data_IF_802348507250
#
_entry.id   IF_802348507250
#
_cell.length_a   1.000
_cell.length_b   1.000
_cell.length_c   1.000
_cell.angle_alpha   90.00
_cell.angle_beta   90.00
_cell.angle_gamma   90.00
#
_symmetry.space_group_name_H-M   'P 1'
#
loop_
_entity.id
_entity.type
_entity.pdbx_description
1 polymer ?
#
# COMPACT_ATOMS: atom_id res chain seq x y z
N UNK A 1 -51.45 3.09 3.59
CA UNK A 1 -50.23 3.28 3.14
C UNK A 1 -49.52 1.64 3.26
N UNK A 2 -48.37 0.92 2.81
CA UNK A 2 -48.14 -0.28 2.92
C UNK A 2 -46.51 -0.14 3.86
N UNK A 3 -46.60 -0.72 4.93
CA UNK A 3 -45.56 -0.35 5.52
C UNK A 3 -44.88 -1.60 5.35
N UNK A 4 -43.58 -0.64 4.91
CA UNK A 4 -42.29 -1.66 4.34
C UNK A 4 -41.64 -3.13 5.55
N UNK A 5 -41.44 -4.02 5.24
CA UNK A 5 -41.09 -5.26 5.93
C UNK A 5 -40.00 -4.84 6.53
N UNK A 6 -39.67 -4.65 7.83
CA UNK A 6 -38.46 -4.58 8.38
C UNK A 6 -37.63 -6.02 7.96
N UNK A 7 -38.25 -6.89 7.49
CA UNK A 7 -37.10 -7.15 6.95
C UNK A 7 -36.45 -7.89 6.39
N UNK A 8 -36.59 -7.08 5.73
CA UNK A 8 -35.21 -6.93 4.57
C UNK A 8 -34.80 -5.40 4.23
N UNK A 9 -33.14 -5.61 4.43
CA UNK A 9 -32.40 -4.59 4.39
C UNK A 9 -31.39 -4.79 3.50
N UNK A 10 -30.80 -3.80 2.66
CA UNK A 10 -29.46 -4.20 2.40
C UNK A 10 -28.39 -3.66 3.07
N UNK A 11 -27.66 -4.10 3.07
CA UNK A 11 -25.95 -4.05 3.84
C UNK A 11 -24.89 -3.51 2.60
N UNK A 12 -23.87 -3.07 3.48
CA UNK A 12 -22.76 -2.89 2.87
C UNK A 12 -21.66 -4.15 2.84
N UNK A 13 -20.95 -4.89 1.62
CA UNK A 13 -19.94 -5.98 2.67
C UNK A 13 -18.63 -5.80 1.26
N UNK A 14 -18.32 -6.33 1.87
CA UNK A 14 -16.46 -6.39 1.49
C UNK A 14 -16.16 -7.74 0.68
N UNK A 15 -15.56 -7.20 -0.56
CA UNK A 15 -15.73 -8.91 -1.61
C UNK A 15 -14.12 -8.91 -1.79
N UNK A 16 -13.75 -9.89 -0.85
CA UNK A 16 -11.79 -10.38 -1.35
C UNK A 16 -11.69 -10.56 -2.92
N UNK A 17 -10.73 -10.03 -3.14
CA UNK A 17 -10.35 -10.40 -4.97
C UNK A 17 -9.48 -11.01 -4.60
N UNK A 18 -9.54 -12.17 -5.23
CA UNK A 18 -8.18 -13.28 -5.21
C UNK A 18 -7.45 -13.61 -6.90
N UNK A 19 -6.25 -13.56 -6.98
CA UNK A 19 -5.91 -13.39 -8.49
C UNK A 19 -5.02 -14.41 -8.66
N UNK A 20 -5.50 -15.29 -9.80
CA UNK A 20 -3.98 -16.67 -9.94
C UNK A 20 -3.15 -16.17 -10.65
N UNK A 21 -1.80 -16.75 -9.79
CA UNK A 21 -0.48 -16.26 -10.47
C UNK A 21 -0.48 -16.49 -12.01
N UNK A 22 -0.29 -15.70 -13.05
CA UNK A 22 0.40 -15.86 -14.05
C UNK A 22 1.20 -15.42 -14.48
N UNK A 23 2.20 -15.92 -15.84
CA UNK A 23 3.46 -14.87 -16.04
C UNK A 23 3.14 -13.33 -16.26
N UNK A 24 2.05 -12.92 -17.15
CA UNK A 24 1.54 -11.85 -16.96
C UNK A 24 1.36 -11.10 -15.37
N UNK A 25 1.27 -11.57 -14.54
CA UNK A 25 0.89 -11.16 -13.13
C UNK A 25 1.67 -10.94 -12.95
N UNK A 26 2.55 -11.59 -12.98
CA UNK A 26 4.11 -11.71 -12.24
C UNK A 26 4.66 -10.69 -12.90
N UNK A 27 4.66 -10.56 -13.96
CA UNK A 27 5.65 -9.37 -14.70
C UNK A 27 5.14 -7.98 -13.87
N UNK A 28 3.68 -7.98 -14.19
CA UNK A 28 3.02 -6.67 -14.10
C UNK A 28 3.50 -6.18 -12.37
N UNK A 29 3.29 -7.29 -11.04
CA UNK A 29 3.63 -7.10 -10.15
C UNK A 29 5.16 -6.83 -9.77
N UNK A 30 5.78 -7.50 -10.63
CA UNK A 30 7.58 -6.91 -10.49
C UNK A 30 7.48 -5.88 -10.61
N UNK A 31 6.62 -5.11 -11.86
CA UNK A 31 7.24 -3.84 -12.70
C UNK A 31 6.71 -3.11 -11.61
N UNK A 32 5.15 -2.77 -11.43
CA UNK A 32 5.07 -2.12 -9.87
C UNK A 32 5.47 -2.02 -8.96
N UNK A 33 6.14 -3.05 -8.47
CA UNK A 33 6.73 -2.99 -7.21
C UNK A 33 8.67 -2.25 -7.74
N UNK A 34 8.81 -2.81 -8.76
CA UNK A 34 10.01 -2.00 -9.31
C UNK A 34 10.07 -0.11 -9.16
N UNK A 35 8.54 -0.01 -9.78
CA UNK A 35 8.32 1.54 -10.19
C UNK A 35 8.50 2.23 -8.35
N UNK A 36 7.66 1.24 -7.97
CA UNK A 36 7.78 2.15 -6.31
C UNK A 36 8.87 1.96 -5.41
N UNK A 37 10.01 1.00 -5.96
CA UNK A 37 11.07 1.41 -5.78
C UNK A 37 11.90 2.31 -5.93
N UNK A 38 11.54 2.94 -7.24
CA UNK A 38 12.34 3.70 -8.03
C UNK A 38 11.91 5.20 -7.29
N UNK A 39 10.57 5.36 -7.10
CA UNK A 39 10.38 6.34 -6.94
C UNK A 39 10.33 6.59 -5.05
N UNK A 40 10.89 6.05 -4.23
CA UNK A 40 11.24 5.81 -2.99
C UNK A 40 13.00 6.41 -2.84
N UNK A 41 13.81 5.36 -4.01
CA UNK A 41 14.63 5.94 -4.56
C UNK A 41 14.94 7.47 -5.17
N UNK A 42 14.10 7.90 -5.91
CA UNK A 42 13.91 9.47 -5.91
C UNK A 42 13.76 10.30 -5.01
N UNK A 43 13.13 9.93 -3.86
CA UNK A 43 12.72 10.63 -2.55
C UNK A 43 14.08 10.49 -1.56
N UNK A 44 14.46 9.25 -1.89
CA UNK A 44 16.02 9.70 -0.63
C UNK A 44 17.19 10.60 -1.70
N UNK A 45 17.27 10.87 -2.67
CA UNK A 45 17.86 11.23 -3.31
C UNK A 45 17.38 12.80 -2.94
N UNK A 46 16.44 13.13 -3.60
CA UNK A 46 15.71 14.50 -2.91
C UNK A 46 16.07 15.20 -1.65
N UNK A 47 15.50 14.11 -0.87
CA UNK A 47 15.76 14.28 0.83
C UNK A 47 17.37 14.86 0.84
N UNK A 48 18.49 14.10 0.80
CA UNK A 48 19.53 14.69 0.66
C UNK A 48 20.19 15.59 0.31
N UNK A 49 19.66 16.13 -1.07
CA UNK A 49 19.83 17.68 -1.90
C UNK A 49 19.35 18.81 -0.80
N UNK A 50 18.18 18.22 0.01
CA UNK A 50 17.38 19.46 0.13
C UNK A 50 17.76 19.36 1.60
N UNK A 51 18.54 18.33 2.20
CA UNK A 51 18.87 18.69 3.57
C UNK A 51 20.56 19.55 3.41
N UNK A 52 21.30 19.34 2.43
CA UNK A 52 22.47 19.58 1.99
C UNK A 52 22.70 21.27 1.95
N UNK A 53 21.19 21.07 1.40
CA UNK A 53 21.01 22.71 0.55
C UNK A 53 20.40 23.46 1.71
N UNK A 54 19.79 23.08 2.92
CA UNK A 54 19.39 23.83 3.93
C UNK A 54 20.68 24.26 4.81
N UNK A 55 21.56 22.82 5.38
CA UNK A 55 22.75 23.13 5.93
C UNK A 55 23.91 24.31 5.16
N UNK A 56 23.81 24.19 3.91
CA UNK A 56 24.77 25.11 3.58
C UNK A 56 24.02 26.69 3.27
N UNK A 57 22.61 26.83 3.15
CA UNK A 57 21.91 27.99 3.94
C UNK A 57 22.14 28.42 5.09
N UNK A 58 22.11 27.71 6.14
CA UNK A 58 22.08 28.21 7.15
C UNK A 58 23.63 28.62 7.56
N UNK A 59 24.73 27.78 7.10
CA UNK A 59 25.82 28.35 6.79
C UNK A 59 25.97 29.66 6.53
N UNK A 60 25.85 29.72 5.23
CA UNK A 60 26.51 30.57 4.65
C UNK A 60 25.67 32.28 5.16
N UNK A 61 24.70 31.74 5.63
CA UNK A 61 23.97 32.92 6.04
C UNK A 61 24.26 33.52 7.74
N UNK A 62 25.21 32.38 8.19
CA UNK A 62 25.79 32.96 9.38
C UNK A 62 26.97 33.72 9.41
N UNK A 63 26.51 34.70 10.44
CA UNK A 63 28.13 35.81 10.63
C UNK A 63 29.12 34.62 10.81
N UNK A 64 29.01 33.78 12.24
CA UNK A 64 30.05 32.87 12.80
C UNK A 64 29.81 31.38 12.24
N UNK A 65 29.79 30.43 11.42
CA UNK A 65 29.28 29.59 11.28
C UNK A 65 29.53 28.32 12.42
N UNK A 66 30.29 28.39 13.02
CA UNK A 66 30.80 27.57 14.10
C UNK A 66 29.91 28.71 15.42
N UNK A 67 29.07 29.01 15.10
CA UNK A 67 28.63 29.62 16.83
C UNK A 67 27.85 27.88 17.12
N UNK A 68 27.65 27.68 18.38
CA UNK A 68 26.91 26.68 18.47
C UNK A 68 25.47 26.72 18.31
N UNK A 69 24.68 27.90 18.13
CA UNK A 69 23.84 27.95 17.91
C UNK A 69 23.30 27.53 16.65
N UNK A 70 24.43 27.90 15.61
CA UNK A 70 24.61 27.76 14.14
C UNK A 70 24.31 26.09 14.24
N UNK A 71 25.61 25.49 14.73
CA UNK A 71 25.90 23.85 14.94
C UNK A 71 24.60 23.55 15.49
N UNK A 72 23.42 24.09 16.43
CA UNK A 72 22.51 23.33 16.83
C UNK A 72 21.24 23.13 15.64
N UNK A 73 21.62 24.29 14.69
CA UNK A 73 20.35 24.27 13.84
C UNK A 73 20.93 23.20 13.21
N UNK A 74 22.03 23.10 12.42
CA UNK A 74 22.73 22.08 11.82
C UNK A 74 22.07 20.98 11.68
N UNK A 75 22.59 20.88 13.36
CA UNK A 75 22.11 18.95 14.08
C UNK A 75 20.85 18.99 14.08
N UNK A 76 19.72 19.64 14.54
CA UNK A 76 18.58 19.43 14.14
C UNK A 76 17.78 19.39 12.56
N UNK A 77 18.56 19.91 11.78
CA UNK A 77 17.99 19.53 9.99
C UNK A 77 18.76 17.90 10.02
N UNK A 78 19.73 17.87 10.20
CA UNK A 78 20.23 16.57 9.98
C UNK A 78 19.25 15.59 10.72
N UNK A 79 18.80 15.58 12.37
CA UNK A 79 18.77 14.67 12.50
C UNK A 79 17.25 14.69 12.06
N UNK A 80 16.76 15.44 11.27
CA UNK A 80 15.14 15.30 11.05
C UNK A 80 15.32 14.90 9.69
N UNK A 81 16.79 14.58 8.93
CA UNK A 81 17.06 14.14 7.60
C UNK A 81 16.79 12.79 7.85
N UNK A 82 18.15 12.48 8.89
CA UNK A 82 18.10 11.18 9.47
C UNK A 82 16.58 10.39 9.38
N UNK A 83 15.92 10.85 10.46
CA UNK A 83 14.70 9.69 10.47
C UNK A 83 13.89 9.82 9.68
N UNK A 84 13.95 10.71 8.68
CA UNK A 84 12.95 10.65 7.21
C UNK A 84 13.73 9.74 5.97
N UNK A 85 15.27 9.66 6.31
CA UNK A 85 16.11 8.68 5.49
C UNK A 85 15.67 7.51 6.23
N UNK A 86 16.15 7.02 7.16
CA UNK A 86 15.36 5.78 7.59
C UNK A 86 13.54 5.52 7.24
N UNK A 87 12.80 6.36 7.56
CA UNK A 87 11.49 5.57 7.19
C UNK A 87 11.68 5.44 5.60
N UNK A 88 12.22 6.22 4.96
CA UNK A 88 12.14 6.11 3.15
C UNK A 88 12.76 4.63 3.08
N UNK A 89 14.08 4.23 4.14
CA UNK A 89 14.82 3.08 3.70
C UNK A 89 13.71 1.90 4.38
N UNK A 90 13.36 1.99 5.12
CA UNK A 90 12.61 0.95 5.76
C UNK A 90 11.02 0.24 4.63
N UNK A 91 10.95 2.00 3.70
CA UNK A 91 9.82 1.40 3.00
C UNK A 91 10.37 0.66 1.65
N UNK A 92 11.67 1.00 1.38
CA UNK A 92 12.71 0.16 0.38
C UNK A 92 12.68 -1.37 0.62
N UNK A 93 12.76 -1.43 2.03
CA UNK A 93 13.25 -2.69 2.71
C UNK A 93 11.72 -3.32 2.51
N UNK A 94 10.91 -3.06 2.67
CA UNK A 94 9.66 -3.86 2.40
C UNK A 94 9.11 -3.96 1.03
N UNK A 95 9.66 -2.83 0.23
CA UNK A 95 9.26 -3.27 -1.13
C UNK A 95 9.93 -4.48 -1.63
N UNK A 96 11.65 -4.60 -1.23
CA UNK A 96 12.06 -5.18 -1.92
C UNK A 96 11.90 -7.15 -1.82
N UNK A 97 11.74 -6.73 -0.09
CA UNK A 97 10.62 -7.77 0.05
C UNK A 97 9.97 -8.56 -0.32
N UNK A 98 8.56 -8.07 -0.71
CA UNK A 98 7.27 -8.11 -1.78
C UNK A 98 8.13 -8.74 -2.78
N UNK A 99 8.65 -7.92 -3.48
CA UNK A 99 9.50 -8.41 -5.06
C UNK A 99 9.83 -9.81 -4.80
N UNK A 100 11.01 -10.23 -3.79
CA UNK A 100 11.50 -11.52 -3.35
C UNK A 100 10.16 -12.61 -3.48
N UNK A 101 8.63 -11.90 -2.89
CA UNK A 101 8.04 -13.03 -2.16
C UNK A 101 7.28 -12.87 -3.91
N UNK A 102 7.11 -12.12 -4.47
CA UNK A 102 6.44 -12.11 -5.54
C UNK A 102 7.27 -12.99 -6.66
N UNK A 103 8.51 -13.42 -6.34
CA UNK A 103 9.45 -14.04 -7.61
C UNK A 103 9.10 -15.55 -6.85
N UNK A 104 9.08 -15.72 -5.97
CA UNK A 104 8.99 -17.11 -5.29
C UNK A 104 7.30 -17.27 -5.23
N UNK A 105 6.58 -16.93 -5.77
CA UNK A 105 5.32 -17.21 -6.22
C UNK A 105 5.58 -18.63 -7.33
N UNK A 106 4.57 -19.43 -6.90
CA UNK A 106 4.85 -20.45 -8.26
C UNK A 106 3.32 -20.33 -9.14
N UNK A 107 3.61 -20.56 -10.69
CA UNK A 107 2.23 -20.37 -11.33
C UNK A 107 1.39 -21.49 -10.65
N UNK A 108 -0.02 -20.47 -11.14
CA UNK A 108 -1.44 -20.92 -10.85
C UNK A 108 -1.29 -21.38 -9.07
N UNK A 109 -1.32 -20.17 -8.28
CA UNK A 109 -1.17 -20.08 -7.21
C UNK A 109 -2.24 -18.81 -7.12
N UNK A 110 -2.99 -18.94 -5.64
CA UNK A 110 -3.88 -17.83 -5.39
C UNK A 110 -3.51 -17.32 -4.32
N UNK A 111 -3.48 -16.06 -5.07
CA UNK A 111 -3.00 -15.07 -4.16
C UNK A 111 -4.23 -13.86 -3.74
N UNK A 112 -4.20 -13.39 -2.45
CA UNK A 112 -4.99 -12.17 -2.33
C UNK A 112 -4.54 -10.63 -2.69
N UNK A 113 -5.39 -9.96 -3.63
CA UNK A 113 -5.30 -8.80 -4.62
C UNK A 113 -5.63 -7.52 -4.27
N UNK A 114 -6.94 -8.17 -3.26
CA UNK A 114 -7.59 -6.69 -2.29
C UNK A 114 -9.12 -6.76 -2.42
N UNK A 115 -9.44 -5.68 -1.96
CA UNK A 115 -11.02 -6.03 -1.61
C UNK A 115 -11.73 -4.97 -2.38
N UNK A 116 -13.46 -5.33 -2.69
CA UNK A 116 -13.85 -4.00 -3.48
C UNK A 116 -15.03 -4.37 -2.68
N UNK A 117 -16.19 -3.46 -2.35
CA UNK A 117 -17.09 -2.97 -1.47
C UNK A 117 -18.21 -3.17 -2.47
N UNK A 118 -19.41 -3.93 -2.30
CA UNK A 118 -20.69 -3.84 -2.54
C UNK A 118 -21.70 -4.41 -1.78
N UNK A 119 -22.95 -4.27 -2.13
CA UNK A 119 -23.84 -4.10 -1.27
C UNK A 119 -25.28 -5.33 -1.38
N UNK A 120 -25.85 -5.95 -0.73
CA UNK A 120 -26.38 -7.06 -0.77
C UNK A 120 -27.51 -6.87 0.15
N UNK A 121 -28.96 -7.70 -0.58
CA UNK A 121 -30.09 -7.89 0.64
C UNK A 121 -30.02 -8.83 1.76
N UNK A 122 -30.09 -8.60 2.83
CA UNK A 122 -30.58 -9.83 3.70
C UNK A 122 -31.45 -9.64 4.25
N UNK A 123 -32.46 -10.72 4.57
CA UNK A 123 -33.64 -10.90 5.73
C UNK A 123 -33.70 -11.59 6.66
N UNK A 124 -35.06 -11.62 7.38
CA UNK A 124 -34.60 -12.69 8.45
C UNK A 124 -34.94 -13.98 8.31
N UNK A 125 -33.95 -14.68 8.81
CA UNK A 125 -33.53 -16.07 9.08
C UNK A 125 -32.48 -16.19 7.86
N UNK A 126 -31.87 -15.20 7.25
CA UNK A 126 -30.69 -15.48 6.44
C UNK A 126 -29.30 -15.74 7.43
N UNK A 127 -28.23 -16.24 6.84
CA UNK A 127 -27.20 -16.51 7.92
C UNK A 127 -26.35 -14.99 7.54
N UNK A 128 -25.90 -14.07 8.54
CA UNK A 128 -25.35 -13.09 7.91
C UNK A 128 -23.53 -13.67 7.73
N UNK A 129 -23.04 -14.49 8.38
CA UNK A 129 -21.72 -14.75 8.66
C UNK A 129 -22.06 -15.17 6.93
N UNK A 130 -22.23 -16.20 6.45
CA UNK A 130 -22.10 -16.80 5.14
C UNK A 130 -22.49 -15.64 4.22
N UNK A 131 -23.27 -14.21 4.17
CA UNK A 131 -23.73 -13.52 3.54
C UNK A 131 -22.78 -12.77 2.93
N UNK A 132 -21.76 -12.77 4.23
CA UNK A 132 -20.70 -11.66 4.29
C UNK A 132 -19.06 -12.93 3.75
N UNK A 133 -19.39 -13.62 3.26
CA UNK A 133 -18.02 -14.47 3.11
C UNK A 133 -18.11 -14.57 1.34
N UNK A 134 -17.61 -13.56 0.58
CA UNK A 134 -17.78 -13.68 -0.72
C UNK A 134 -16.56 -13.13 -1.05
N UNK A 135 -15.98 -13.96 -2.47
CA UNK A 135 -14.52 -13.86 -3.03
C UNK A 135 -15.14 -14.03 -4.22
N UNK A 136 -13.92 -13.48 -5.24
CA UNK A 136 -13.79 -13.16 -6.50
C UNK A 136 -12.54 -13.51 -7.10
N UNK A 137 -12.30 -14.89 -7.69
CA UNK A 137 -10.99 -15.25 -8.65
C UNK A 137 -11.10 -14.94 -9.47
N UNK A 138 -10.17 -14.20 -9.80
CA UNK A 138 -9.61 -13.86 -10.92
C UNK A 138 -7.95 -14.31 -11.61
N UNK A 139 -8.15 -14.09 -12.99
CA UNK A 139 -7.03 -14.66 -14.06
C UNK A 139 -7.17 -13.72 -14.88
N UNK A 140 -5.38 -13.11 -15.39
CA UNK A 140 -5.39 -12.12 -15.83
C UNK A 140 -6.62 -11.37 -16.57
N UNK A 141 -7.70 -10.63 -15.34
CA UNK A 141 -8.43 -9.76 -15.64
C UNK A 141 -9.91 -10.41 -15.59
N UNK A 142 -9.60 -11.76 -15.84
CA UNK A 142 -11.33 -12.36 -16.31
C UNK A 142 -11.48 -13.10 -14.69
N UNK A 143 -12.77 -12.89 -14.47
CA UNK A 143 -13.42 -13.30 -13.30
C UNK A 143 -13.78 -15.03 -14.03
N UNK A 144 -12.52 -15.65 -12.98
CA UNK A 144 -12.97 -17.80 -12.84
C UNK A 144 -13.51 -18.16 -12.43
N UNK A 145 -14.44 -17.61 -10.64
CA UNK A 145 -14.89 -17.88 -10.16
C UNK A 145 -15.71 -16.85 -9.40
N UNK A 146 -16.71 -17.22 -8.65
CA UNK A 146 -17.39 -16.26 -7.60
C UNK A 146 -17.95 -17.05 -6.52
N UNK A 147 -17.14 -17.10 -5.47
CA UNK A 147 -17.32 -18.02 -4.27
C UNK A 147 -18.12 -17.37 -3.45
N UNK A 148 -19.34 -17.92 -3.11
CA UNK A 148 -20.59 -17.32 -2.75
C UNK A 148 -21.25 -18.34 -1.74
N UNK A 149 -20.40 -18.23 -0.39
CA UNK A 149 -21.29 -19.41 0.66
C UNK A 149 -23.10 -19.01 0.73
N UNK A 150 -23.65 -18.49 -0.04
CA UNK A 150 -25.02 -18.44 0.43
C UNK A 150 -25.81 -19.68 0.52
#
# INVERSE_FOLDING_TARGET
MARRCVXETAIKRSIAIKAIVTPTWKEDAEKELSNAISAVDQQLSQLEQEGQQIVSNIRSQSVNPLDPRVQEQVGQVQQQVGAKRNELEEQKRNLLQQQSQVRDLKMDEIVDQGQVDSFCDVSVGDNLIKKMQVSITVKDGIIQSINNNE
#
